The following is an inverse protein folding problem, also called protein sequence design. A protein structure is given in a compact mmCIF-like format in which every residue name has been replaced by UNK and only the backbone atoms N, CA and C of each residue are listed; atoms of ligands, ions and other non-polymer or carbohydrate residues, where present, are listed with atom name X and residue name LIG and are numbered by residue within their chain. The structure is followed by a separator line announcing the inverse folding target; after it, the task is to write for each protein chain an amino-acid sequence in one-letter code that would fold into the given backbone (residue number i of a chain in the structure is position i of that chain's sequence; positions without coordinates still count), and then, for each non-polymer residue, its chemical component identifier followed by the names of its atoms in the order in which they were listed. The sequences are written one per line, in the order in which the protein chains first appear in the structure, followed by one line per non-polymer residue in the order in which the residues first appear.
data_IF_969723118864
#
_entry.id   IF_969723118864
#
_cell.length_a   1.000
_cell.length_b   1.000
_cell.length_c   1.000
_cell.angle_alpha   90.00
_cell.angle_beta   90.00
_cell.angle_gamma   90.00
#
_symmetry.space_group_name_H-M   'P 1'
#
loop_
_entity.id
_entity.type
_entity.pdbx_description
1 polymer ?
#
# COMPACT_ATOMS: atom_id res chain seq x y z
N UNK A 1 -0.52 25.06 20.27
CA UNK A 1 -0.38 23.38 20.28
C UNK A 1 0.90 22.74 20.31
N UNK A 2 1.98 22.74 21.52
CA UNK A 2 3.34 22.52 21.29
C UNK A 2 3.32 20.85 21.16
N UNK A 3 3.98 20.21 19.75
CA UNK A 3 3.97 19.10 20.28
C UNK A 3 5.30 18.44 20.65
N UNK A 4 5.89 18.34 22.02
CA UNK A 4 7.48 18.50 22.06
C UNK A 4 7.92 16.99 21.88
N UNK A 5 8.84 16.50 21.42
CA UNK A 5 9.61 15.28 21.25
C UNK A 5 9.20 14.14 20.50
N UNK A 6 8.50 14.48 18.97
CA UNK A 6 7.77 14.18 17.87
C UNK A 6 8.20 14.56 16.89
N UNK A 7 9.20 13.32 16.18
CA UNK A 7 9.45 13.63 13.81
C UNK A 7 8.24 14.25 13.55
N UNK A 8 8.48 14.91 12.48
CA UNK A 8 7.45 15.49 11.43
C UNK A 8 6.72 14.78 11.09
N UNK A 9 6.82 13.61 10.87
CA UNK A 9 5.55 12.61 10.43
C UNK A 9 4.45 12.47 11.65
N UNK A 10 5.32 11.91 12.90
CA UNK A 10 4.22 11.66 13.84
C UNK A 10 3.27 13.23 14.29
N UNK A 11 3.35 14.06 14.19
CA UNK A 11 2.88 15.43 13.98
C UNK A 11 1.69 15.51 13.23
N UNK A 12 2.35 15.78 11.50
CA UNK A 12 1.34 15.11 10.82
C UNK A 12 0.35 13.93 10.95
N UNK A 13 0.80 13.01 11.53
CA UNK A 13 -0.30 12.11 11.45
C UNK A 13 -1.05 12.38 12.90
N UNK A 14 -0.53 13.01 13.63
CA UNK A 14 -1.82 13.45 15.20
C UNK A 14 -2.41 14.64 14.73
N UNK A 15 -2.01 15.89 13.91
CA UNK A 15 -3.06 16.48 13.06
C UNK A 15 -3.89 15.71 12.58
N UNK A 16 -3.55 14.99 11.57
CA UNK A 16 -4.52 14.06 10.85
C UNK A 16 -5.72 13.37 11.21
N UNK A 17 -5.46 12.62 12.76
CA UNK A 17 -6.22 11.95 13.45
C UNK A 17 -7.40 13.13 14.26
N UNK A 18 -6.58 14.25 14.75
CA UNK A 18 -7.31 15.10 15.85
C UNK A 18 -7.96 15.89 15.28
N UNK A 19 -7.41 16.53 13.66
CA UNK A 19 -8.17 17.56 12.90
C UNK A 19 -8.82 16.84 11.61
N UNK A 20 -8.97 16.29 11.15
CA UNK A 20 -9.27 15.22 9.87
C UNK A 20 -8.64 15.96 8.35
N UNK A 21 -7.14 16.65 8.84
CA UNK A 21 -6.35 17.07 8.26
C UNK A 21 -5.65 16.00 7.29
N UNK A 22 -5.51 16.22 5.82
CA UNK A 22 -4.85 15.44 5.03
C UNK A 22 -3.61 16.21 4.54
N UNK A 23 -2.58 15.58 4.02
CA UNK A 23 -1.11 15.85 3.85
C UNK A 23 -0.42 15.51 3.37
N UNK A 24 -0.25 15.88 1.57
CA UNK A 24 0.85 15.52 0.86
C UNK A 24 2.10 16.35 -0.05
N UNK A 25 2.50 15.93 -0.76
CA UNK A 25 3.73 16.44 -1.32
C UNK A 25 3.25 17.40 -2.79
N UNK A 26 3.26 18.14 -2.74
CA UNK A 26 2.86 18.87 -4.41
C UNK A 26 4.68 19.53 -4.48
N UNK A 27 5.36 18.51 -5.64
CA UNK A 27 7.32 18.75 -5.79
C UNK A 27 7.51 18.65 -4.26
N UNK A 28 8.57 19.30 -3.90
CA UNK A 28 9.04 19.94 -2.81
C UNK A 28 8.22 20.52 -1.38
N UNK A 29 7.15 20.81 -1.75
CA UNK A 29 5.76 21.77 -1.11
C UNK A 29 4.80 20.94 -0.26
N UNK A 30 5.08 20.72 0.84
CA UNK A 30 3.98 20.10 1.72
C UNK A 30 2.28 20.89 1.69
N UNK A 31 1.68 20.51 1.54
CA UNK A 31 -0.03 21.18 1.22
C UNK A 31 -0.91 20.68 1.93
N UNK A 32 -2.09 21.09 2.60
CA UNK A 32 -2.27 20.33 3.94
C UNK A 32 -4.01 20.56 3.11
N UNK A 33 -4.83 19.59 2.87
CA UNK A 33 -6.43 20.46 3.36
C UNK A 33 -6.98 19.80 4.45
N UNK A 34 -8.24 20.26 3.91
CA UNK A 34 -9.66 19.68 5.18
C UNK A 34 -9.95 18.67 4.43
N UNK A 35 -10.26 17.48 5.06
CA UNK A 35 -11.02 16.24 4.61
C UNK A 35 -12.36 16.83 4.79
N UNK A 36 -12.51 17.17 4.10
CA UNK A 36 -14.52 17.59 3.52
C UNK A 36 -14.89 17.11 2.87
N UNK A 37 -14.65 15.50 2.35
CA UNK A 37 -15.51 14.64 1.46
C UNK A 37 -15.93 13.55 2.61
N UNK A 38 -17.50 13.16 2.98
CA UNK A 38 -18.08 12.30 2.78
C UNK A 38 -18.19 11.26 1.61
N UNK A 39 -17.07 11.25 0.66
CA UNK A 39 -16.99 10.43 0.00
C UNK A 39 -16.89 9.14 0.95
N UNK A 40 -18.13 8.47 1.84
CA UNK A 40 -18.41 7.55 2.48
C UNK A 40 -18.99 6.76 1.74
N UNK A 41 -18.41 5.29 0.68
CA UNK A 41 -19.00 4.37 -0.27
C UNK A 41 -18.30 3.40 -0.94
N UNK A 42 -18.26 2.39 -1.12
CA UNK A 42 -17.84 1.59 -2.16
C UNK A 42 -18.65 1.96 -3.86
N UNK A 43 -17.73 2.53 -4.52
CA UNK A 43 -18.07 2.20 -5.45
C UNK A 43 -17.40 0.73 -6.59
N UNK A 44 -18.50 0.08 -7.08
CA UNK A 44 -18.33 -1.56 -7.34
C UNK A 44 -18.21 -1.27 -8.96
N UNK A 45 -16.96 -1.64 -9.54
CA UNK A 45 -16.48 -1.83 -11.07
C UNK A 45 -17.05 -3.39 -11.62
N UNK A 46 -18.29 -3.47 -12.21
CA UNK A 46 -18.08 -4.71 -13.27
C UNK A 46 -17.80 -4.46 -14.45
N UNK A 47 -16.91 -5.56 -15.02
CA UNK A 47 -16.35 -6.30 -16.10
C UNK A 47 -17.19 -5.88 -16.92
N UNK A 48 -17.19 -5.13 -18.04
CA UNK A 48 -18.20 -4.93 -19.39
C UNK A 48 -19.48 -4.16 -18.65
N UNK A 49 -19.67 -3.43 -17.54
CA UNK A 49 -20.64 -2.81 -17.19
C UNK A 49 -20.78 -1.09 -17.07
N UNK A 50 -19.62 -1.02 -16.62
CA UNK A 50 -19.45 0.36 -16.10
C UNK A 50 -17.82 0.60 -16.15
N UNK A 51 -17.59 -0.03 -17.32
CA UNK A 51 -15.86 0.32 -17.76
C UNK A 51 -16.05 0.75 -19.40
N UNK A 52 -15.51 1.79 -19.13
CA UNK A 52 -15.37 2.78 -20.84
C UNK A 52 -14.52 1.51 -21.47
N UNK A 53 -13.20 1.68 -20.91
CA UNK A 53 -11.84 0.96 -21.92
C UNK A 53 -11.25 0.24 -20.53
N UNK A 54 -10.74 -1.09 -21.16
CA UNK A 54 -10.23 -2.23 -20.36
C UNK A 54 -9.01 -3.14 -21.18
N UNK A 55 -8.79 -2.17 -22.48
CA UNK A 55 -7.57 -2.63 -23.23
C UNK A 55 -6.12 -2.27 -22.56
N UNK A 56 -6.36 -1.75 -21.71
CA UNK A 56 -5.10 -1.40 -20.44
C UNK A 56 -5.34 -2.62 -19.45
N UNK A 57 -6.35 -3.66 -19.34
CA UNK A 57 -6.15 -4.65 -18.31
C UNK A 57 -5.28 -6.01 -18.88
N UNK A 58 -4.42 -6.42 -18.63
CA UNK A 58 -3.32 -7.60 -18.98
C UNK A 58 -3.76 -8.76 -17.62
N UNK A 59 -3.81 -10.11 -18.52
CA UNK A 59 -4.08 -10.85 -17.33
C UNK A 59 -2.77 -11.34 -17.33
N UNK A 60 -2.45 -11.57 -16.03
CA UNK A 60 -0.69 -12.00 -15.40
C UNK A 60 -1.10 -13.28 -14.84
N UNK A 61 0.11 -14.37 -15.32
CA UNK A 61 0.07 -15.53 -14.79
C UNK A 61 0.98 -15.75 -13.35
N UNK A 62 0.65 -16.10 -12.36
CA UNK A 62 2.17 -16.38 -11.05
C UNK A 62 2.79 -16.88 -11.80
N UNK A 63 3.12 -17.98 -12.43
CA UNK A 63 4.37 -18.42 -13.52
C UNK A 63 5.50 -17.50 -14.09
N UNK A 64 4.18 -16.37 -14.61
CA UNK A 64 5.51 -15.34 -15.21
C UNK A 64 5.85 -14.23 -14.23
N UNK A 65 5.42 -14.22 -13.08
CA UNK A 65 5.77 -13.16 -12.78
C UNK A 65 7.09 -13.37 -11.47
N UNK A 66 8.50 -13.00 -11.96
CA UNK A 66 8.91 -12.90 -11.64
C UNK A 66 9.50 -12.18 -10.29
N UNK A 67 9.42 -12.45 -8.94
CA UNK A 67 9.26 -11.20 -7.76
C UNK A 67 10.15 -11.71 -6.65
N UNK A 68 10.69 -10.93 -5.91
CA UNK A 68 11.42 -10.87 -4.62
C UNK A 68 10.82 -10.17 -3.39
N UNK A 69 10.54 -10.44 -2.47
CA UNK A 69 9.94 -10.28 -1.35
C UNK A 69 11.18 -9.98 -0.06
N UNK A 70 11.38 -8.57 0.37
CA UNK A 70 12.10 -8.57 1.25
C UNK A 70 11.40 -8.10 2.58
N UNK A 71 11.38 -8.77 3.21
CA UNK A 71 10.90 -8.71 4.64
C UNK A 71 11.84 -7.97 5.61
N UNK A 72 11.04 -6.58 5.92
CA UNK A 72 11.95 -5.97 7.41
C UNK A 72 11.31 -6.09 8.53
N UNK A 73 11.52 -6.60 9.33
CA UNK A 73 11.20 -6.48 10.71
C UNK A 73 11.37 -5.56 11.65
N UNK A 74 10.92 -4.56 12.22
CA UNK A 74 11.86 -3.75 12.64
C UNK A 74 11.40 -3.51 14.29
N UNK A 75 12.43 -3.78 15.39
CA UNK A 75 12.45 -4.02 16.25
C UNK A 75 12.00 -2.74 17.28
N UNK A 76 12.24 -3.16 18.65
CA UNK A 76 11.77 -2.05 19.50
C UNK A 76 12.87 -0.85 19.91
N UNK A 77 14.09 -2.12 19.51
CA UNK A 77 16.04 -1.20 19.67
C UNK A 77 16.12 -0.60 18.39
N UNK A 78 15.11 -0.21 17.49
CA UNK A 78 15.22 0.01 16.32
C UNK A 78 16.26 0.01 15.32
N UNK A 79 16.74 -1.73 15.65
CA UNK A 79 17.22 -2.70 14.55
C UNK A 79 16.19 -3.35 13.68
N UNK A 80 16.75 -3.75 12.51
CA UNK A 80 15.98 -4.48 11.47
C UNK A 80 16.63 -5.79 11.81
N UNK A 81 15.14 -7.00 11.54
CA UNK A 81 15.92 -8.25 10.99
C UNK A 81 15.31 -8.28 9.92
N UNK A 82 16.08 -9.07 8.78
CA UNK A 82 15.95 -9.37 7.64
C UNK A 82 15.85 -10.19 7.10
N UNK A 83 14.78 -10.64 5.97
CA UNK A 83 14.57 -12.34 5.04
C UNK A 83 13.83 -11.83 3.93
N UNK A 84 14.37 -12.75 2.89
CA UNK A 84 14.28 -12.62 1.70
C UNK A 84 13.96 -13.83 1.18
N UNK A 85 12.83 -13.97 0.74
CA UNK A 85 11.88 -14.87 -0.70
C UNK A 85 11.54 -14.63 -1.87
N UNK A 86 11.92 -15.53 -2.97
CA UNK A 86 11.39 -15.20 -4.01
C UNK A 86 12.67 -15.72 -5.08
N UNK A 87 12.54 -14.53 -6.25
CA UNK A 87 13.07 -15.29 -7.24
C UNK A 87 14.32 -13.96 -7.31
N UNK A 88 15.80 -14.11 -7.78
CA UNK A 88 16.43 -13.10 -7.46
C UNK A 88 16.43 -12.23 -8.84
N UNK A 89 16.02 -12.51 -9.51
CA UNK A 89 15.96 -11.58 -11.12
C UNK A 89 14.77 -10.78 -10.92
N UNK A 90 13.97 -11.19 -10.17
CA UNK A 90 12.67 -10.15 -10.32
C UNK A 90 12.60 -9.16 -9.44
N UNK A 91 11.34 -8.34 -9.86
CA UNK A 91 11.15 -7.36 -9.17
C UNK A 91 10.97 -7.37 -7.78
N UNK A 92 11.76 -6.22 -7.05
CA UNK A 92 11.72 -6.44 -5.63
C UNK A 92 10.64 -5.79 -4.79
N UNK A 93 9.60 -5.68 -3.85
CA UNK A 93 8.78 -5.39 -3.16
C UNK A 93 9.26 -5.52 -1.69
N UNK A 94 9.76 -4.05 -0.87
CA UNK A 94 9.95 -4.38 0.63
C UNK A 94 9.06 -4.42 1.48
N UNK A 95 8.67 -4.99 2.39
CA UNK A 95 7.20 -4.93 3.02
C UNK A 95 8.15 -4.96 4.69
N UNK A 96 7.49 -4.14 5.30
CA UNK A 96 8.14 -3.92 6.87
C UNK A 96 6.83 -4.56 7.63
N UNK A 97 7.35 -5.17 8.64
CA UNK A 97 6.45 -5.61 9.91
C UNK A 97 6.68 -5.19 10.94
N UNK A 98 5.82 -5.08 11.79
CA UNK A 98 6.10 -4.81 12.99
C UNK A 98 5.70 -5.94 14.27
N UNK A 99 6.28 -6.02 15.42
CA UNK A 99 5.79 -6.89 16.44
C UNK A 99 6.44 -8.10 16.08
N UNK A 100 7.60 -8.47 15.05
CA UNK A 100 8.00 -9.63 14.93
C UNK A 100 9.25 -9.57 15.55
N UNK A 101 9.47 -10.11 16.48
CA UNK A 101 10.91 -10.38 16.99
C UNK A 101 12.05 -11.72 16.60
N UNK A 102 11.39 -12.73 16.23
CA UNK A 102 11.90 -13.54 15.94
C UNK A 102 12.22 -13.92 14.23
N UNK A 103 13.47 -14.10 14.12
CA UNK A 103 13.18 -14.55 12.40
C UNK A 103 12.53 -15.50 11.41
N UNK A 104 12.62 -16.53 12.69
CA UNK A 104 11.55 -17.84 11.62
C UNK A 104 10.22 -17.46 11.78
N UNK A 105 9.30 -16.87 12.92
CA UNK A 105 8.12 -16.10 12.96
C UNK A 105 7.84 -14.99 11.49
N UNK A 106 9.33 -14.44 11.28
CA UNK A 106 9.40 -13.33 10.11
C UNK A 106 9.34 -14.02 8.52
N UNK A 107 9.98 -14.77 8.74
CA UNK A 107 9.81 -16.18 7.24
C UNK A 107 8.95 -16.76 7.22
N UNK A 108 8.06 -17.37 8.03
CA UNK A 108 6.24 -17.52 8.36
C UNK A 108 5.55 -16.89 7.32
N UNK A 109 5.62 -15.41 7.93
CA UNK A 109 4.80 -14.33 7.44
C UNK A 109 4.70 -13.82 6.15
N UNK A 110 6.46 -13.92 6.11
CA UNK A 110 7.07 -13.35 4.44
C UNK A 110 6.38 -14.42 3.14
N UNK A 111 6.75 -16.01 3.67
CA UNK A 111 6.72 -16.84 2.83
C UNK A 111 4.87 -16.78 2.90
N UNK A 112 4.20 -16.65 3.63
CA UNK A 112 2.88 -16.77 3.42
C UNK A 112 1.98 -14.93 2.60
N UNK A 113 2.95 -14.32 3.08
CA UNK A 113 2.98 -12.75 2.27
C UNK A 113 3.03 -12.68 0.62
N UNK A 114 4.61 -13.76 0.13
CA UNK A 114 4.82 -13.80 -1.06
C UNK A 114 3.84 -15.03 -1.71
N UNK A 115 3.55 -16.09 -1.03
CA UNK A 115 2.13 -16.54 -2.16
C UNK A 115 1.39 -16.08 -2.14
N UNK A 116 0.80 -15.26 -1.11
CA UNK A 116 -0.62 -14.41 -1.08
C UNK A 116 -0.22 -12.81 -2.18
N UNK A 117 1.16 -12.65 -2.46
CA UNK A 117 1.16 -11.64 -3.68
C UNK A 117 1.52 -12.30 -5.04
N UNK A 118 1.63 -13.72 -5.45
CA UNK A 118 1.79 -14.50 -6.22
C UNK A 118 0.18 -14.98 -6.34
N UNK A 119 -0.07 -14.28 -6.83
CA UNK A 119 -1.76 -14.46 -7.38
C UNK A 119 -1.92 -13.64 -8.85
N UNK A 120 -2.86 -14.94 -9.64
CA UNK A 120 -3.20 -14.76 -10.94
C UNK A 120 -4.04 -13.88 -10.95
N UNK A 121 -3.98 -12.83 -12.03
CA UNK A 121 -5.17 -11.69 -12.06
C UNK A 121 -4.78 -10.71 -13.58
N UNK A 122 -5.89 -9.67 -13.26
CA UNK A 122 -5.90 -8.74 -14.11
C UNK A 122 -4.78 -7.60 -13.36
N UNK A 123 -3.91 -6.94 -14.26
CA UNK A 123 -3.14 -6.07 -13.76
C UNK A 123 -3.09 -4.57 -14.75
N UNK A 124 -3.49 -3.57 -14.24
CA UNK A 124 -3.31 -2.15 -15.15
C UNK A 124 -4.12 -1.50 -14.78
N UNK A 125 -4.67 -0.62 -16.07
CA UNK A 125 -5.82 0.16 -15.62
C UNK A 125 -6.95 0.21 -16.72
N UNK A 126 -8.11 0.96 -16.25
CA UNK A 126 -9.13 1.28 -16.70
C UNK A 126 -9.36 1.95 -16.94
N UNK A 127 -10.70 2.75 -17.78
CA UNK A 127 -11.26 4.34 -18.33
C UNK A 127 -12.83 3.91 -17.88
N UNK A 128 -13.16 4.74 -16.99
CA UNK A 128 -14.29 4.78 -16.21
C UNK A 128 -15.26 6.06 -16.84
N UNK A 129 -16.58 6.14 -16.00
CA UNK A 129 -17.41 7.69 -16.44
C UNK A 129 -16.80 8.26 -15.30
N UNK A 130 -16.68 9.64 -15.32
CA UNK A 130 -16.77 10.41 -14.32
C UNK A 130 -16.04 10.51 -13.24
N UNK A 131 -15.78 11.18 -12.08
CA UNK A 131 -15.26 11.17 -10.79
C UNK A 131 -15.61 9.52 -10.03
N UNK A 132 -15.42 8.82 -9.39
CA UNK A 132 -15.68 7.99 -8.75
C UNK A 132 -16.78 8.54 -7.55
N UNK A 133 -18.42 8.47 -7.86
CA UNK A 133 -18.99 8.30 -6.56
C UNK A 133 -19.59 7.02 -6.02
N UNK A 134 -19.31 7.08 -4.82
CA UNK A 134 -19.79 6.32 -3.89
C UNK A 134 -21.68 6.09 -4.44
N UNK A 135 -22.40 4.84 -4.60
CA UNK A 135 -23.53 5.07 -4.58
C UNK A 135 -24.07 5.35 -3.15
N UNK A 136 -24.88 5.90 -2.98
CA UNK A 136 -25.25 6.80 -1.57
C UNK A 136 -26.94 5.64 -1.59
#
# INVERSE_FOLDING_TARGET
MRIDNRNGLQVLQRLKEEYGLIFYFDDLTLRTLIDLAPTRGTVRYRLNENIIDRKGLEWKENADTLFKLKALAVLKDNKTLEYEVGDDDGNQVTRFYWNITKLDQLARVAEQDHKKLRRNGYEGWITTFFIPLPNT
#
